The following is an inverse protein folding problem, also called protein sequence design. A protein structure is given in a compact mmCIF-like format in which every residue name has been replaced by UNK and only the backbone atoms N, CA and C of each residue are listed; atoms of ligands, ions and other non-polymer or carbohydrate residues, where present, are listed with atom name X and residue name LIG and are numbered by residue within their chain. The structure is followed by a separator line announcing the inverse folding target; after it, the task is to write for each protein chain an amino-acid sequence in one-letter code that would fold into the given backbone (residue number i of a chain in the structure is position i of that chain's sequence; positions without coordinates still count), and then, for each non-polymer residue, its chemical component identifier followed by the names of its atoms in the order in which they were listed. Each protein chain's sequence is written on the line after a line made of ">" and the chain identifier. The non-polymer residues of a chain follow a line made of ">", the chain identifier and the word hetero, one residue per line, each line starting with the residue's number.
data_IF_128116159269
#
_entry.id   IF_128116159269
#
_cell.length_a   1.000
_cell.length_b   1.000
_cell.length_c   1.000
_cell.angle_alpha   90.00
_cell.angle_beta   90.00
_cell.angle_gamma   90.00
#
_symmetry.space_group_name_H-M   'P 1'
#
loop_
_entity.id
_entity.type
_entity.pdbx_description
1 polymer ?
#
# COMPACT_ATOMS: atom_id res chain seq x y z
N UNK A 1 -34.03 -51.36 42.35
CA UNK A 1 -33.15 -50.82 43.40
C UNK A 1 -31.43 -51.05 43.18
N UNK A 2 -30.84 -49.79 42.37
CA UNK A 2 -29.50 -49.73 41.93
C UNK A 2 -28.89 -48.90 43.10
N UNK A 3 -27.97 -49.36 43.51
CA UNK A 3 -27.23 -48.62 44.26
C UNK A 3 -26.55 -47.34 43.63
N UNK A 4 -26.48 -45.93 43.82
CA UNK A 4 -25.55 -45.41 43.28
C UNK A 4 -24.17 -45.72 44.13
N UNK A 5 -23.39 -45.59 43.80
CA UNK A 5 -21.41 -45.34 43.63
C UNK A 5 -21.35 -44.12 43.06
N UNK A 6 -21.06 -43.46 43.80
CA UNK A 6 -20.77 -41.97 44.10
C UNK A 6 -19.27 -42.28 43.51
N UNK A 7 -18.73 -41.79 42.09
CA UNK A 7 -17.56 -41.28 41.74
C UNK A 7 -17.82 -40.03 41.52
N UNK A 8 -16.47 -39.95 42.41
CA UNK A 8 -15.85 -37.95 42.41
C UNK A 8 -14.85 -38.19 40.98
N UNK A 9 -15.44 -37.91 39.74
CA UNK A 9 -14.32 -37.51 39.08
C UNK A 9 -13.44 -35.88 39.50
N UNK A 10 -12.35 -36.40 39.46
CA UNK A 10 -11.72 -35.19 39.25
C UNK A 10 -11.22 -34.92 38.11
N UNK A 11 -12.28 -33.61 38.00
CA UNK A 11 -11.40 -33.30 36.40
C UNK A 11 -10.43 -32.58 35.99
N UNK A 12 -9.82 -33.49 35.57
CA UNK A 12 -8.37 -32.96 34.87
C UNK A 12 -8.52 -32.03 33.67
N UNK A 13 -8.07 -30.84 34.06
CA UNK A 13 -7.96 -29.53 33.18
C UNK A 13 -8.26 -30.20 32.02
N UNK A 14 -9.10 -29.62 31.11
CA UNK A 14 -9.56 -29.67 30.00
C UNK A 14 -9.19 -28.53 29.13
N UNK A 15 -7.78 -28.63 28.53
CA UNK A 15 -7.40 -27.36 28.02
C UNK A 15 -7.71 -27.11 26.20
N UNK A 16 -8.96 -26.62 26.31
CA UNK A 16 -9.76 -26.21 24.72
C UNK A 16 -8.40 -25.10 23.96
N UNK A 17 -7.62 -25.50 23.35
CA UNK A 17 -7.56 -24.69 22.20
C UNK A 17 -8.34 -23.56 21.07
N UNK A 18 -8.77 -22.80 21.42
CA UNK A 18 -9.46 -21.97 20.74
C UNK A 18 -8.46 -21.16 19.51
N UNK A 19 -8.20 -21.36 18.13
CA UNK A 19 -7.37 -20.39 17.45
C UNK A 19 -7.99 -19.41 17.06
N UNK A 20 -7.21 -18.23 17.86
CA UNK A 20 -7.79 -16.47 17.69
C UNK A 20 -7.42 -15.86 16.20
N UNK A 21 -8.18 -16.60 14.74
CA UNK A 21 -7.47 -15.88 13.76
C UNK A 21 -7.60 -14.42 13.28
N UNK A 22 -8.42 -13.95 14.61
CA UNK A 22 -9.03 -12.08 14.47
C UNK A 22 -8.73 -11.51 15.95
N UNK A 23 -7.37 -11.04 15.97
CA UNK A 23 -6.74 -10.12 17.27
C UNK A 23 -7.48 -9.27 17.26
N UNK A 24 -8.52 -8.84 16.18
CA UNK A 24 -9.03 -7.69 16.68
C UNK A 24 -10.48 -7.39 17.29
N UNK A 25 -10.50 -8.80 17.93
CA UNK A 25 -11.53 -8.61 18.81
C UNK A 25 -11.06 -9.43 20.48
N UNK A 26 -10.09 -9.75 20.24
CA UNK A 26 -9.02 -10.13 21.48
C UNK A 26 -8.90 -8.80 22.97
N UNK A 27 -9.01 -7.95 22.85
CA UNK A 27 -9.63 -7.22 23.67
C UNK A 27 -11.06 -7.53 24.78
N UNK A 28 -11.96 -7.20 23.93
CA UNK A 28 -13.26 -7.97 24.93
C UNK A 28 -13.24 -9.10 24.97
N UNK A 29 -12.71 -9.78 24.43
CA UNK A 29 -12.32 -11.23 24.63
C UNK A 29 -11.94 -11.48 26.42
N UNK A 30 -10.49 -10.75 26.22
CA UNK A 30 -9.76 -11.05 27.38
C UNK A 30 -10.59 -9.82 28.63
N UNK A 31 -11.61 -8.99 28.56
CA UNK A 31 -12.16 -8.21 29.67
C UNK A 31 -13.22 -8.98 30.16
N UNK A 32 -14.27 -10.04 28.90
CA UNK A 32 -15.00 -11.14 29.55
C UNK A 32 -14.22 -12.43 30.60
N UNK A 33 -13.07 -12.73 29.80
CA UNK A 33 -12.37 -13.43 30.74
C UNK A 33 -11.94 -13.28 32.27
N UNK A 34 -11.43 -11.75 32.45
CA UNK A 34 -11.48 -10.95 33.83
C UNK A 34 -13.00 -10.79 34.42
N UNK A 35 -13.74 -10.85 33.84
CA UNK A 35 -15.02 -10.87 34.44
C UNK A 35 -15.18 -12.05 35.42
N UNK A 36 -15.06 -13.31 34.74
CA UNK A 36 -14.94 -14.33 35.11
C UNK A 36 -14.15 -15.01 36.48
N UNK A 37 -13.70 -14.79 37.20
CA UNK A 37 -13.11 -14.95 38.64
C UNK A 37 -12.09 -15.93 38.27
N UNK A 38 -11.46 -16.38 37.59
CA UNK A 38 -11.02 -17.46 37.50
C UNK A 38 -9.02 -16.93 38.04
N UNK A 39 -9.17 -16.53 38.96
CA UNK A 39 -7.24 -16.09 39.30
C UNK A 39 -6.76 -16.82 39.82
N UNK A 40 -6.84 -18.21 39.58
CA UNK A 40 -5.34 -19.11 39.96
C UNK A 40 -4.90 -19.99 38.53
N UNK A 41 -4.98 -19.29 37.83
CA UNK A 41 -4.65 -19.85 36.67
C UNK A 41 -3.96 -19.25 35.37
N UNK A 42 -3.82 -17.55 35.83
CA UNK A 42 -3.53 -16.29 35.29
C UNK A 42 -2.20 -15.97 35.22
N UNK A 43 -1.34 -17.07 36.18
CA UNK A 43 0.45 -16.73 36.11
C UNK A 43 1.01 -16.67 34.89
N UNK A 44 0.31 -17.04 33.55
CA UNK A 44 0.88 -16.69 32.13
C UNK A 44 0.53 -16.08 31.71
N UNK A 45 -0.73 -14.89 31.77
CA UNK A 45 -1.48 -14.39 31.33
C UNK A 45 -0.51 -12.37 31.30
N UNK A 46 -0.05 -12.56 32.40
CA UNK A 46 0.56 -11.08 32.13
C UNK A 46 1.85 -11.01 31.64
N UNK A 47 2.83 -11.77 31.08
CA UNK A 47 3.43 -12.13 30.13
C UNK A 47 2.90 -12.43 28.78
N UNK A 48 2.17 -13.06 28.62
CA UNK A 48 1.35 -13.19 27.02
C UNK A 48 0.76 -11.66 26.97
N UNK A 49 0.01 -10.84 27.81
CA UNK A 49 -0.35 -9.62 27.52
C UNK A 49 0.75 -8.72 27.15
N UNK A 50 1.79 -8.79 28.28
CA UNK A 50 2.95 -7.92 28.26
C UNK A 50 3.21 -7.93 26.45
N UNK A 51 3.25 -9.05 25.80
CA UNK A 51 4.02 -9.25 24.82
C UNK A 51 2.70 -9.00 23.59
N UNK A 52 1.76 -9.24 24.09
CA UNK A 52 0.21 -9.03 22.70
C UNK A 52 0.74 -7.17 22.82
N UNK A 53 0.80 -5.96 24.23
CA UNK A 53 0.95 -5.02 23.96
C UNK A 53 1.90 -4.65 23.13
N UNK A 54 3.24 -5.16 23.18
CA UNK A 54 4.49 -5.19 22.84
C UNK A 54 4.33 -5.46 21.04
N UNK A 55 3.49 -6.17 20.63
CA UNK A 55 3.41 -6.55 19.19
C UNK A 55 2.42 -5.50 18.84
N UNK A 56 1.72 -4.79 19.35
CA UNK A 56 0.81 -3.90 18.91
C UNK A 56 1.48 -2.65 18.84
N UNK A 57 2.29 -2.66 19.92
CA UNK A 57 3.03 -1.02 19.62
C UNK A 57 4.24 -0.86 18.24
N UNK A 58 4.76 -2.19 18.29
CA UNK A 58 5.79 -2.32 17.04
C UNK A 58 4.96 -2.46 15.65
N UNK A 59 3.45 -3.17 15.76
CA UNK A 59 2.78 -2.97 14.37
C UNK A 59 2.29 -1.56 14.37
N UNK A 60 2.10 -0.34 15.69
CA UNK A 60 1.94 0.71 15.42
C UNK A 60 3.13 1.60 14.60
N UNK A 61 4.04 1.11 15.11
CA UNK A 61 5.62 2.03 15.00
C UNK A 61 6.07 1.65 13.47
N UNK A 62 5.85 0.30 13.11
CA UNK A 62 6.48 -0.19 11.78
C UNK A 62 5.16 0.43 10.78
N UNK A 63 3.65 0.60 10.70
CA UNK A 63 2.75 1.16 10.01
C UNK A 63 3.40 2.79 9.84
N UNK A 64 3.70 3.60 10.62
CA UNK A 64 3.86 4.64 11.04
C UNK A 64 5.41 4.78 9.86
N UNK A 65 6.39 4.53 10.18
CA UNK A 65 7.62 3.79 9.68
C UNK A 65 7.37 4.17 8.39
N UNK A 66 6.82 2.85 7.66
CA UNK A 66 6.18 2.16 6.19
C UNK A 66 5.63 3.63 5.72
N UNK A 67 4.93 4.29 6.37
CA UNK A 67 3.78 5.58 5.98
C UNK A 67 5.16 6.51 5.58
N UNK A 68 5.51 7.21 6.26
CA UNK A 68 6.82 7.98 6.23
C UNK A 68 7.80 7.49 4.72
N UNK A 69 7.63 6.11 4.93
CA UNK A 69 8.90 5.82 3.73
C UNK A 69 7.88 5.85 2.45
N UNK A 70 6.64 5.57 2.56
CA UNK A 70 5.89 5.71 1.28
C UNK A 70 5.13 6.91 0.55
N UNK A 71 5.79 8.17 1.62
CA UNK A 71 5.92 9.36 1.03
C UNK A 71 6.96 9.95 0.45
N UNK A 72 8.53 9.47 0.99
CA UNK A 72 9.27 9.79 0.36
C UNK A 72 9.73 9.23 -1.52
N UNK A 73 8.97 7.63 -1.37
CA UNK A 73 9.24 6.70 -2.55
C UNK A 73 8.25 7.50 -3.08
N UNK A 74 7.00 8.11 -3.00
CA UNK A 74 5.94 8.84 -3.79
C UNK A 74 6.72 10.15 -4.54
N UNK A 75 7.50 11.01 -3.49
CA UNK A 75 8.02 12.24 -3.74
C UNK A 75 9.48 11.94 -4.86
N UNK A 76 10.01 10.99 -4.70
CA UNK A 76 11.25 10.33 -5.35
C UNK A 76 10.59 10.13 -6.90
N UNK A 77 9.32 9.32 -6.89
CA UNK A 77 8.97 8.89 -8.48
C UNK A 77 8.15 10.49 -9.04
N UNK A 78 7.75 10.79 -8.14
CA UNK A 78 6.93 12.23 -8.78
C UNK A 78 8.02 13.20 -9.16
N UNK A 79 9.26 13.10 -8.83
CA UNK A 79 10.47 13.93 -9.47
C UNK A 79 11.34 13.43 -10.64
N UNK A 80 11.49 11.71 -10.60
CA UNK A 80 11.80 11.13 -11.53
C UNK A 80 10.79 10.83 -12.77
N UNK A 81 9.72 10.95 -12.59
CA UNK A 81 8.94 11.12 -14.10
C UNK A 81 8.90 12.66 -14.24
N UNK A 82 9.13 14.20 -13.50
CA UNK A 82 8.91 15.30 -14.22
C UNK A 82 10.20 15.18 -14.70
N UNK A 83 11.77 14.58 -14.95
CA UNK A 83 12.91 15.24 -15.04
C UNK A 83 12.43 14.13 -16.59
N UNK A 84 12.11 13.18 -16.63
CA UNK A 84 11.87 12.21 -17.61
C UNK A 84 11.06 13.28 -19.02
N UNK A 85 9.95 13.98 -18.17
CA UNK A 85 8.51 13.99 -19.09
C UNK A 85 9.42 15.40 -19.35
N UNK A 86 10.20 16.45 -18.51
CA UNK A 86 11.05 17.63 -19.08
C UNK A 86 11.72 17.57 -20.30
N UNK A 87 12.92 16.29 -19.46
CA UNK A 87 13.68 15.64 -20.41
C UNK A 87 12.99 15.53 -22.34
N UNK A 88 11.59 14.61 -22.46
CA UNK A 88 11.13 14.27 -23.01
C UNK A 88 10.47 16.02 -24.03
N UNK A 89 10.16 16.70 -23.18
CA UNK A 89 10.03 17.96 -24.54
C UNK A 89 10.83 18.63 -24.70
N UNK A 90 11.80 18.65 -23.97
CA UNK A 90 13.37 19.55 -24.52
C UNK A 90 13.86 18.75 -26.23
N UNK A 91 13.57 17.36 -25.48
CA UNK A 91 13.84 16.72 -26.93
C UNK A 91 13.13 17.13 -28.31
N UNK A 92 11.72 16.82 -28.11
CA UNK A 92 10.84 17.30 -29.32
C UNK A 92 10.58 19.17 -29.36
N UNK A 93 11.59 19.61 -28.62
CA UNK A 93 10.99 20.93 -29.35
C UNK A 93 11.32 21.83 -30.37
N UNK A 94 12.96 21.23 -30.78
CA UNK A 94 12.77 22.07 -32.46
C UNK A 94 11.80 21.31 -33.19
N UNK A 95 10.99 19.90 -33.25
CA UNK A 95 10.30 19.33 -33.62
C UNK A 95 8.56 20.43 -33.67
N UNK A 96 8.42 21.24 -32.10
CA UNK A 96 7.33 21.92 -32.33
C UNK A 96 7.54 22.99 -32.48
N UNK A 97 8.98 24.21 -32.52
CA UNK A 97 9.21 24.65 -33.04
C UNK A 97 9.23 24.89 -34.53
N UNK A 98 9.29 23.59 -35.45
CA UNK A 98 8.75 23.65 -37.01
C UNK A 98 7.35 23.58 -37.36
N UNK A 99 6.90 23.16 -36.27
CA UNK A 99 5.48 23.24 -36.52
C UNK A 99 4.75 23.99 -35.86
N UNK A 100 5.68 25.06 -35.24
CA UNK A 100 4.67 26.38 -35.23
C UNK A 100 5.41 27.25 -36.39
N UNK A 101 6.37 26.88 -37.24
CA UNK A 101 6.62 27.98 -38.58
C UNK A 101 5.73 27.39 -39.65
N UNK A 102 4.96 26.26 -39.70
CA UNK A 102 3.71 25.94 -40.10
C UNK A 102 2.22 26.75 -40.25
N UNK A 103 2.44 27.74 -39.02
CA UNK A 103 1.10 28.06 -38.46
C UNK A 103 0.87 27.81 -37.89
N UNK A 104 1.33 26.74 -37.04
CA UNK A 104 0.02 26.04 -35.89
C UNK A 104 0.46 27.05 -34.81
N UNK A 105 -0.99 27.10 -34.36
CA UNK A 105 -1.19 27.76 -32.61
C UNK A 105 -0.17 27.47 -31.69
N UNK A 106 0.10 28.29 -30.61
CA UNK A 106 0.61 27.17 -29.03
C UNK A 106 -0.22 26.89 -28.72
N UNK A 107 -1.40 27.13 -28.87
CA UNK A 107 -2.72 25.95 -27.96
C UNK A 107 -2.98 24.90 -28.26
N UNK A 108 -2.77 24.78 -29.87
CA UNK A 108 -2.92 23.56 -30.59
C UNK A 108 -1.62 23.00 -30.06
N UNK A 109 -0.52 23.21 -30.32
CA UNK A 109 0.77 22.50 -29.43
C UNK A 109 0.65 21.88 -28.32
N UNK A 110 0.11 22.77 -27.49
CA UNK A 110 -0.56 22.48 -25.78
C UNK A 110 -1.36 21.01 -25.69
N UNK A 111 -2.51 20.82 -26.84
CA UNK A 111 -3.34 20.33 -26.17
C UNK A 111 -2.68 18.88 -27.16
N UNK A 112 -1.88 19.16 -28.40
CA UNK A 112 -1.60 17.84 -28.50
C UNK A 112 -0.76 16.76 -27.93
N UNK A 113 -0.01 17.98 -27.28
CA UNK A 113 1.16 17.50 -26.16
C UNK A 113 0.35 16.72 -24.88
N UNK A 114 -0.51 17.55 -24.46
CA UNK A 114 -1.65 17.20 -23.47
C UNK A 114 -1.87 15.87 -23.57
N UNK A 115 -3.07 15.21 -25.14
CA UNK A 115 -3.33 14.56 -25.61
C UNK A 115 -2.20 13.43 -25.42
N UNK A 116 -0.89 12.96 -25.66
CA UNK A 116 0.21 12.15 -25.90
C UNK A 116 0.03 11.81 -24.24
N UNK A 117 0.40 13.02 -23.76
CA UNK A 117 0.52 12.26 -21.86
C UNK A 117 -0.36 11.91 -20.95
N UNK A 118 -2.11 12.32 -21.71
CA UNK A 118 -2.43 11.52 -21.01
C UNK A 118 -3.13 9.84 -22.16
N UNK A 119 -2.33 9.58 -23.17
CA UNK A 119 -2.70 8.58 -23.61
C UNK A 119 -1.22 7.66 -22.86
N UNK A 120 -0.75 8.22 -22.55
CA UNK A 120 1.10 7.49 -22.35
C UNK A 120 0.49 7.63 -20.46
N UNK A 121 -0.36 8.04 -20.10
CA UNK A 121 -0.69 7.87 -18.38
C UNK A 121 -1.94 6.47 -18.95
N UNK A 122 -2.89 6.50 -19.60
CA UNK A 122 -3.78 5.24 -19.49
C UNK A 122 -3.15 3.88 -20.32
N UNK A 123 -1.86 4.03 -20.74
CA UNK A 123 -1.46 2.54 -21.88
C UNK A 123 -0.35 2.52 -19.96
N UNK A 124 0.37 3.53 -19.51
CA UNK A 124 0.86 2.83 -18.25
C UNK A 124 -0.20 1.95 -16.83
N UNK A 125 -1.06 2.47 -16.41
CA UNK A 125 -2.14 2.35 -15.67
C UNK A 125 -2.53 0.86 -16.12
N UNK A 126 -2.64 0.64 -17.55
CA UNK A 126 -2.56 -0.90 -17.82
C UNK A 126 -1.73 -1.68 -17.89
N UNK A 127 -0.69 -1.27 -17.57
CA UNK A 127 0.73 -2.07 -17.33
C UNK A 127 0.80 -2.34 -15.56
N UNK A 128 0.92 -1.14 -15.39
CA UNK A 128 0.78 -1.61 -14.08
C UNK A 128 0.49 -2.55 -13.20
N UNK A 129 -1.06 -2.95 -13.55
CA UNK A 129 -1.76 -4.06 -12.81
C UNK A 129 -0.78 -5.23 -13.09
N UNK A 130 -0.32 -5.87 -13.94
CA UNK A 130 0.08 -7.14 -14.36
C UNK A 130 1.70 -7.10 -13.89
N UNK A 131 2.45 -5.78 -13.96
CA UNK A 131 3.73 -5.93 -13.26
C UNK A 131 3.74 -6.05 -11.48
N UNK A 132 3.06 -5.23 -11.27
CA UNK A 132 2.94 -5.57 -9.66
C UNK A 132 2.59 -6.25 -9.21
N UNK A 133 1.16 -7.22 -9.95
CA UNK A 133 0.78 -8.44 -9.58
C UNK A 133 2.13 -9.26 -9.94
N UNK A 134 2.81 -9.63 -10.55
CA UNK A 134 3.48 -10.38 -10.57
C UNK A 134 4.88 -10.08 -10.07
N UNK A 135 5.14 -8.98 -9.93
CA UNK A 135 6.43 -8.22 -8.72
C UNK A 135 6.05 -8.99 -7.29
N UNK A 136 4.83 -8.94 -6.58
CA UNK A 136 4.42 -9.56 -5.39
C UNK A 136 4.26 -10.79 -5.36
N UNK A 137 3.86 -11.54 -6.36
CA UNK A 137 3.99 -12.86 -6.72
C UNK A 137 5.61 -13.55 -6.08
N UNK A 138 6.23 -12.88 -6.96
CA UNK A 138 7.82 -13.48 -6.63
C UNK A 138 8.17 -12.40 -5.03
N UNK A 139 7.86 -11.72 -5.05
CA UNK A 139 8.54 -11.35 -3.63
C UNK A 139 7.76 -12.37 -2.28
N UNK A 140 6.57 -13.19 -2.65
CA UNK A 140 5.72 -13.68 -1.54
C UNK A 140 6.49 -15.45 -1.63
N UNK A 141 7.09 -15.56 -3.21
CA UNK A 141 7.39 -17.07 -3.19
C UNK A 141 8.89 -16.78 -2.37
N UNK A 142 9.67 -15.66 -2.97
CA UNK A 142 10.60 -15.19 -1.89
C UNK A 142 10.53 -15.77 -0.34
N UNK A 143 9.65 -14.36 0.69
CA UNK A 143 9.06 -15.08 1.44
C UNK A 143 9.46 -16.01 2.08
N UNK A 144 8.28 -16.71 1.68
CA UNK A 144 7.95 -18.23 1.96
C UNK A 144 9.22 -19.20 2.16
N UNK A 145 9.99 -19.06 1.14
CA UNK A 145 11.42 -19.66 0.99
C UNK A 145 12.76 -19.59 1.72
N UNK A 146 12.79 -18.22 2.28
CA UNK A 146 13.57 -17.47 3.22
C UNK A 146 13.29 -17.90 4.53
N UNK A 147 11.75 -17.33 5.14
CA UNK A 147 11.67 -17.49 6.45
C UNK A 147 10.84 -18.83 6.90
N UNK A 148 10.14 -19.50 5.89
CA UNK A 148 9.47 -20.64 5.98
C UNK A 148 7.91 -20.56 6.68
N UNK A 149 7.80 -19.09 7.26
CA UNK A 149 6.49 -19.05 7.77
C UNK A 149 5.89 -17.79 6.76
N UNK A 150 5.10 -18.62 5.95
CA UNK A 150 4.27 -17.31 4.86
C UNK A 150 2.90 -18.01 4.23
N UNK A 151 1.72 -17.32 5.01
CA UNK A 151 0.63 -18.18 4.67
C UNK A 151 0.46 -18.24 2.77
N UNK A 152 0.24 -19.24 1.52
CA UNK A 152 0.36 -19.27 0.36
C UNK A 152 -0.69 -18.29 0.28
N UNK A 153 -0.13 -16.98 -0.30
CA UNK A 153 -1.45 -15.91 -0.27
C UNK A 153 -1.39 -15.85 -2.17
N UNK A 154 -2.61 -16.43 -2.50
CA UNK A 154 -3.31 -16.50 -3.95
C UNK A 154 -2.94 -15.37 -4.94
N UNK A 155 -3.29 -15.57 -6.37
CA UNK A 155 -2.47 -14.42 -6.56
C UNK A 155 -4.26 -13.30 -6.65
N UNK A 156 -5.52 -13.91 -6.66
CA UNK A 156 -6.66 -13.43 -6.28
C UNK A 156 -6.59 -12.24 -5.17
N UNK A 157 -6.47 -13.28 -3.97
CA UNK A 157 -6.03 -12.63 -2.79
C UNK A 157 -5.30 -11.25 -2.39
N UNK A 158 -4.11 -10.96 -3.10
CA UNK A 158 -3.14 -10.47 -3.99
C UNK A 158 -3.44 -8.96 -4.76
N UNK A 159 -4.22 -9.70 -5.49
CA UNK A 159 -4.82 -8.67 -6.57
C UNK A 159 -5.64 -7.82 -5.54
N UNK A 160 -7.17 -8.49 -5.12
CA UNK A 160 -7.98 -7.53 -4.58
C UNK A 160 -7.49 -6.78 -3.64
N UNK A 161 -6.43 -6.83 -2.56
CA UNK A 161 -6.20 -6.09 -1.46
C UNK A 161 -5.13 -4.54 -2.27
N UNK A 162 -4.11 -5.26 -2.94
CA UNK A 162 -3.12 -4.51 -3.84
C UNK A 162 -3.64 -3.28 -4.46
N UNK A 163 -4.50 -4.41 -5.27
CA UNK A 163 -4.67 -3.15 -7.09
C UNK A 163 -5.62 -1.47 -6.52
N UNK A 164 -6.52 -1.39 -5.22
CA UNK A 164 -6.33 -0.02 -5.08
C UNK A 164 -5.51 0.68 -4.10
N UNK A 165 -4.94 0.29 -3.53
CA UNK A 165 -3.64 0.97 -2.79
C UNK A 165 -2.36 1.56 -4.66
N UNK A 166 -2.19 0.43 -5.22
CA UNK A 166 -1.48 0.86 -6.28
C UNK A 166 -2.03 1.65 -7.14
N UNK A 167 -3.40 1.76 -7.11
CA UNK A 167 -3.70 2.88 -8.04
C UNK A 167 -4.07 4.26 -7.44
N UNK A 168 -4.39 3.76 -6.45
CA UNK A 168 -3.99 5.06 -5.64
C UNK A 168 -2.98 6.04 -5.98
N UNK A 169 -1.93 5.09 -5.68
CA UNK A 169 -0.50 5.90 -5.49
C UNK A 169 -0.13 6.17 -6.99
N UNK A 170 -0.24 5.64 -8.24
CA UNK A 170 -0.19 5.98 -9.25
C UNK A 170 -0.58 7.18 -9.84
N UNK A 171 -1.68 7.04 -9.59
CA UNK A 171 -3.20 8.27 -10.24
C UNK A 171 -2.51 9.31 -9.31
N UNK A 172 -2.10 9.39 -7.87
CA UNK A 172 -1.56 10.69 -7.57
C UNK A 172 -0.21 11.40 -8.10
N UNK A 173 0.82 10.03 -8.22
CA UNK A 173 1.76 10.52 -8.75
C UNK A 173 1.79 11.08 -9.59
N UNK A 174 0.91 10.90 -10.61
CA UNK A 174 0.79 11.33 -12.21
C UNK A 174 0.22 12.97 -11.69
N UNK A 175 -0.89 13.04 -11.04
CA UNK A 175 -1.74 14.41 -11.43
C UNK A 175 -0.96 15.35 -10.34
N UNK A 176 0.01 15.08 -9.64
CA UNK A 176 1.23 15.90 -9.01
C UNK A 176 2.15 16.44 -10.54
N UNK A 177 2.86 15.32 -10.96
CA UNK A 177 3.99 15.29 -11.90
C UNK A 177 3.21 16.26 -13.37
N UNK A 178 1.58 16.35 -13.77
CA UNK A 178 1.20 16.69 -14.19
C UNK A 178 1.23 18.42 -13.97
N UNK A 179 0.75 18.48 -12.52
CA UNK A 179 -0.09 19.80 -12.32
C UNK A 179 2.12 20.42 -12.07
N UNK A 180 3.03 19.75 -12.02
CA UNK A 180 3.96 20.72 -11.90
C UNK A 180 4.57 21.15 -13.32
N UNK A 181 4.35 20.28 -14.06
CA UNK A 181 4.72 20.39 -15.43
C UNK A 181 3.53 21.66 -16.18
N UNK A 182 2.54 22.01 -15.84
CA UNK A 182 1.59 22.71 -15.85
C UNK A 182 1.98 24.23 -15.08
N UNK A 183 2.32 24.48 -14.45
CA UNK A 183 2.96 25.25 -13.61
C UNK A 183 3.98 25.48 -14.22
N UNK A 184 5.29 24.80 -14.36
CA UNK A 184 6.71 25.22 -15.04
C UNK A 184 6.33 26.11 -16.33
N UNK A 185 5.66 25.36 -17.27
CA UNK A 185 4.91 26.01 -18.67
C UNK A 185 4.27 27.27 -18.50
N UNK A 186 3.34 27.73 -17.61
CA UNK A 186 2.86 28.44 -17.73
C UNK A 186 3.27 30.09 -16.99
N UNK A 187 4.75 29.33 -16.31
CA UNK A 187 5.72 30.35 -16.20
C UNK A 187 6.62 30.90 -17.01
N UNK A 188 7.12 29.66 -17.93
CA UNK A 188 8.10 30.24 -19.23
C UNK A 188 6.93 30.78 -20.02
N UNK A 189 5.72 30.79 -20.10
CA UNK A 189 5.20 31.41 -21.02
C UNK A 189 4.79 32.74 -20.77
N UNK A 190 4.74 33.47 -19.14
CA UNK A 190 4.15 34.19 -18.84
C UNK A 190 5.60 35.30 -18.67
N UNK A 191 7.06 34.69 -18.84
CA UNK A 191 8.12 35.49 -18.94
C UNK A 191 8.54 35.58 -20.29
N UNK A 192 7.74 34.95 -21.43
CA UNK A 192 7.94 34.95 -22.83
C UNK A 192 6.76 36.63 -23.34
N UNK A 193 5.39 36.64 -22.42
CA UNK A 193 5.05 37.43 -22.61
C UNK A 193 5.00 38.92 -21.95
N UNK A 194 5.70 39.17 -21.08
CA UNK A 194 6.41 40.22 -20.58
C UNK A 194 7.41 41.03 -21.20
N UNK A 195 7.93 40.06 -22.58
CA UNK A 195 8.52 41.24 -22.83
C UNK A 195 7.96 41.19 -24.73
#
# INVERSE_FOLDING_TARGET
>A
MVLCKNVKFKCKSLTAYAPVNDFSNSLAVLQSLQQKNIEKQVSYNADLAEQIFYISQLRSVVKYVMLILSVFVLLAMTLSLFSVLHSYINSNAKYYAMVRAIGVTRLTIFTILFFELLLLMLVSMLLIVPVSGLFLFIANYCLINIIGAGVPITLSQLLESAFPMFSLFSIGIIVISMFLLIWDQHREISTILKK
#
